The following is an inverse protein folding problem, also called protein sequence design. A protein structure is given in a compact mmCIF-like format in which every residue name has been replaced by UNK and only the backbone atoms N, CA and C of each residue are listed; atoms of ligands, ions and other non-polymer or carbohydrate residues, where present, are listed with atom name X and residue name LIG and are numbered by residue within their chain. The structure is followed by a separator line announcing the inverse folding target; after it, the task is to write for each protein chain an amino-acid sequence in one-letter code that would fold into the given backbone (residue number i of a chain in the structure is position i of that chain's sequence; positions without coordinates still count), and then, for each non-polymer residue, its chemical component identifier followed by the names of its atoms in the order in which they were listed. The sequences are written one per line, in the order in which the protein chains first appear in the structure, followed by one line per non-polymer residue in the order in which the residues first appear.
data_IF_575408912549
#
_entry.id   IF_575408912549
#
_cell.length_a   1.000
_cell.length_b   1.000
_cell.length_c   1.000
_cell.angle_alpha   90.00
_cell.angle_beta   90.00
_cell.angle_gamma   90.00
#
_symmetry.space_group_name_H-M   'P 1'
#
loop_
_entity.id
_entity.type
_entity.pdbx_description
1 polymer ?
#
# COMPACT_ATOMS: atom_id res chain seq x y z
N UNK A 1 -17.02 12.53 22.04
CA UNK A 1 -16.10 11.62 20.85
C UNK A 1 -16.56 10.58 20.30
N UNK A 2 -16.71 10.94 19.28
CA UNK A 2 -17.28 10.19 18.45
C UNK A 2 -16.85 8.75 18.06
N UNK A 3 -16.17 7.21 19.03
CA UNK A 3 -15.59 6.90 18.97
C UNK A 3 -15.37 5.65 17.30
N UNK A 4 -16.66 6.09 16.53
CA UNK A 4 -16.56 6.02 15.11
C UNK A 4 -15.63 6.85 14.17
N UNK A 5 -15.57 7.83 14.18
CA UNK A 5 -14.17 8.49 13.50
C UNK A 5 -13.10 8.65 13.88
N UNK A 6 -12.69 7.95 15.02
CA UNK A 6 -11.22 7.71 15.46
C UNK A 6 -10.71 6.04 15.26
N UNK A 7 -11.81 5.37 14.85
CA UNK A 7 -12.12 4.12 14.84
C UNK A 7 -11.50 4.37 13.29
N UNK A 8 -12.42 5.35 11.95
CA UNK A 8 -11.71 5.01 10.81
C UNK A 8 -10.55 5.74 10.61
N UNK A 9 -10.15 6.53 11.54
CA UNK A 9 -8.68 7.20 11.11
C UNK A 9 -7.78 6.27 11.87
N UNK A 10 -8.17 5.42 12.37
CA UNK A 10 -7.39 4.40 12.82
C UNK A 10 -6.92 3.72 11.92
N UNK A 11 -8.06 2.58 11.47
CA UNK A 11 -8.14 1.81 10.14
C UNK A 11 -7.30 2.85 8.92
N UNK A 12 -7.48 4.35 8.86
CA UNK A 12 -6.98 4.48 7.61
C UNK A 12 -5.42 4.94 7.66
N UNK A 13 -4.95 4.81 9.05
CA UNK A 13 -3.79 4.71 9.49
C UNK A 13 -2.88 3.66 9.22
N UNK A 14 -3.15 2.42 9.49
CA UNK A 14 -3.18 0.99 9.58
C UNK A 14 -3.23 1.11 7.94
N UNK A 15 -4.00 0.93 7.05
CA UNK A 15 -3.98 0.92 5.47
C UNK A 15 -2.70 1.76 5.25
N UNK A 16 -2.99 2.97 5.54
CA UNK A 16 -1.13 3.65 4.49
C UNK A 16 -0.57 3.34 5.24
N UNK A 17 0.04 2.96 6.34
CA UNK A 17 1.08 2.48 6.77
C UNK A 17 1.64 0.82 6.15
N UNK A 18 0.68 0.27 6.02
CA UNK A 18 0.41 -1.02 5.13
C UNK A 18 1.31 -0.54 3.86
N UNK A 19 0.52 0.21 2.69
CA UNK A 19 0.35 0.28 1.74
C UNK A 19 2.10 1.33 1.20
N UNK A 20 2.44 1.76 2.19
CA UNK A 20 4.07 2.60 1.93
C UNK A 20 4.98 1.33 2.43
N UNK A 21 4.42 0.42 3.82
CA UNK A 21 5.38 -0.80 3.57
C UNK A 21 5.57 -1.70 2.60
N UNK A 22 4.63 -2.41 2.30
CA UNK A 22 4.95 -2.92 0.90
C UNK A 22 4.60 -2.73 -0.44
N UNK A 23 4.90 -1.46 -0.65
CA UNK A 23 5.40 -0.09 -2.04
C UNK A 23 6.77 -0.41 -1.77
N UNK A 24 7.63 -0.16 -0.66
CA UNK A 24 8.79 -0.31 -0.55
C UNK A 24 9.40 -1.03 -0.61
N UNK A 25 8.86 -1.93 0.34
CA UNK A 25 9.71 -3.61 -0.21
C UNK A 25 9.52 -4.21 -1.69
N UNK A 26 8.43 -4.09 -1.82
CA UNK A 26 8.19 -4.38 -3.52
C UNK A 26 8.93 -3.83 -4.45
N UNK A 27 9.26 -2.35 -4.25
CA UNK A 27 9.61 -1.77 -5.28
C UNK A 27 11.74 -2.30 -4.92
N UNK A 28 12.17 -2.18 -3.61
CA UNK A 28 13.56 -2.80 -3.71
C UNK A 28 13.98 -4.13 -4.12
N UNK A 29 12.74 -5.03 -3.95
CA UNK A 29 12.17 -6.32 -4.49
C UNK A 29 12.62 -6.67 -6.29
N UNK A 30 11.67 -5.48 -6.58
CA UNK A 30 11.50 -5.15 -8.30
C UNK A 30 12.99 -4.73 -8.78
N UNK A 31 13.77 -3.91 -7.79
CA UNK A 31 14.87 -3.39 -8.45
C UNK A 31 16.03 -4.69 -8.74
N UNK A 32 16.13 -5.41 -7.43
CA UNK A 32 17.23 -6.17 -7.39
C UNK A 32 16.56 -7.39 -8.49
N UNK A 33 15.16 -8.09 -8.45
CA UNK A 33 15.11 -8.80 -9.37
C UNK A 33 15.31 -8.42 -10.91
N UNK A 34 15.00 -7.05 -11.15
CA UNK A 34 15.26 -6.42 -12.17
C UNK A 34 17.00 -6.86 -13.18
N UNK A 35 17.83 -6.51 -11.79
CA UNK A 35 19.10 -6.81 -12.37
C UNK A 35 19.52 -8.05 -12.39
N UNK A 36 19.01 -9.24 -11.86
CA UNK A 36 18.94 -10.85 -11.66
C UNK A 36 18.60 -11.38 -13.02
N UNK A 37 17.24 -10.43 -13.41
CA UNK A 37 16.73 -10.91 -14.94
C UNK A 37 17.93 -11.04 -16.04
N UNK A 38 18.58 -8.84 -15.94
CA UNK A 38 19.39 -8.86 -16.70
C UNK A 38 20.88 -9.36 -16.69
N UNK A 39 21.06 -9.64 -15.59
CA UNK A 39 22.38 -10.97 -15.40
C UNK A 39 22.68 -12.01 -16.35
N UNK A 40 20.78 -13.02 -15.95
CA UNK A 40 20.97 -14.56 -16.20
C UNK A 40 20.80 -13.99 -17.89
N UNK A 41 20.54 -13.17 -18.68
CA UNK A 41 20.12 -13.03 -19.86
C UNK A 41 21.41 -12.71 -20.76
N UNK A 42 22.44 -12.56 -19.74
CA UNK A 42 23.74 -12.38 -20.16
C UNK A 42 24.64 -13.72 -20.38
N UNK A 43 24.74 -14.78 -19.11
CA UNK A 43 25.37 -15.85 -18.62
C UNK A 43 25.17 -17.07 -19.08
N UNK A 44 23.69 -17.35 -19.47
CA UNK A 44 23.54 -18.76 -19.59
C UNK A 44 23.29 -19.62 -20.85
N UNK A 45 23.49 -20.65 -21.33
CA UNK A 45 22.71 -21.35 -21.82
C UNK A 45 21.59 -21.34 -22.74
N UNK A 46 20.86 -21.65 -23.61
CA UNK A 46 19.77 -21.27 -24.15
C UNK A 46 18.40 -21.94 -23.48
N UNK A 47 18.50 -23.20 -22.84
CA UNK A 47 18.29 -24.35 -22.36
C UNK A 47 18.19 -24.11 -20.33
N UNK A 48 19.03 -23.58 -19.66
CA UNK A 48 19.11 -22.86 -18.58
C UNK A 48 18.34 -21.45 -18.86
N UNK A 49 18.64 -20.72 -19.28
CA UNK A 49 17.62 -19.23 -19.92
C UNK A 49 16.49 -19.01 -19.94
N UNK A 50 15.67 -20.10 -20.64
CA UNK A 50 14.15 -20.19 -20.44
C UNK A 50 13.63 -20.45 -19.21
N UNK A 51 13.98 -21.10 -18.29
CA UNK A 51 13.32 -21.97 -16.87
C UNK A 51 13.53 -20.76 -16.13
N UNK A 52 15.18 -20.17 -16.02
CA UNK A 52 15.37 -19.50 -14.96
C UNK A 52 14.66 -18.03 -15.15
N UNK A 53 14.55 -17.58 -16.73
CA UNK A 53 13.75 -15.87 -16.93
C UNK A 53 12.66 -16.15 -16.99
N UNK A 54 11.37 -17.06 -17.00
CA UNK A 54 10.54 -17.60 -16.63
C UNK A 54 10.12 -17.17 -15.39
N UNK A 55 10.77 -17.86 -14.49
CA UNK A 55 10.56 -17.83 -13.30
C UNK A 55 10.77 -16.12 -12.25
N UNK A 56 12.02 -16.06 -12.69
CA UNK A 56 11.96 -14.36 -12.51
C UNK A 56 10.89 -13.33 -13.13
N UNK A 57 10.53 -13.59 -14.37
CA UNK A 57 9.39 -12.57 -14.67
C UNK A 57 8.22 -13.14 -13.92
N UNK A 58 8.02 -14.23 -13.40
CA UNK A 58 6.39 -14.20 -13.23
C UNK A 58 6.78 -13.80 -11.12
N UNK A 59 8.23 -13.84 -10.81
CA UNK A 59 8.40 -13.06 -9.56
C UNK A 59 8.02 -11.28 -9.64
N UNK A 60 8.32 -11.41 -10.86
CA UNK A 60 8.69 -9.76 -10.92
C UNK A 60 6.98 -9.29 -11.53
N UNK A 61 5.91 -10.43 -11.79
CA UNK A 61 4.87 -9.82 -12.09
C UNK A 61 4.19 -9.98 -10.52
N UNK A 62 4.55 -10.39 -10.00
CA UNK A 62 3.68 -10.75 -8.23
C UNK A 62 3.96 -10.05 -7.65
N UNK A 63 5.15 -9.25 -7.47
CA UNK A 63 5.64 -8.04 -6.67
C UNK A 63 5.07 -6.84 -7.75
N UNK A 64 4.63 -6.76 -8.99
CA UNK A 64 4.06 -5.57 -9.56
C UNK A 64 2.61 -5.79 -9.03
N UNK A 65 1.43 -7.10 -8.96
CA UNK A 65 0.42 -6.70 -8.23
C UNK A 65 0.25 -6.47 -6.77
N UNK A 66 1.31 -6.86 -6.00
CA UNK A 66 1.83 -6.37 -4.58
C UNK A 66 1.87 -4.50 -4.47
N UNK A 67 2.65 -3.91 -5.50
CA UNK A 67 2.49 -2.36 -5.68
C UNK A 67 1.18 -2.09 -5.87
N UNK A 68 0.39 -2.48 -7.00
CA UNK A 68 -0.88 -2.06 -7.55
C UNK A 68 -1.52 -2.22 -6.33
N UNK A 69 -1.70 -3.37 -5.51
CA UNK A 69 -2.77 -3.66 -4.23
C UNK A 69 -2.26 -2.50 -3.06
N UNK A 70 -1.14 -2.55 -3.19
CA UNK A 70 -0.39 -1.20 -2.15
C UNK A 70 -0.69 0.19 -2.20
N UNK A 71 -1.01 -0.03 -3.49
CA UNK A 71 -1.60 1.89 -3.77
C UNK A 71 -2.81 2.02 -3.48
N UNK A 72 -3.94 0.76 -3.48
CA UNK A 72 -5.19 0.77 -3.54
C UNK A 72 -5.70 0.28 -1.62
N UNK A 73 -4.60 0.15 -1.21
CA UNK A 73 -4.50 0.35 0.58
C UNK A 73 -4.06 1.93 0.59
N UNK A 74 -3.22 2.69 0.29
CA UNK A 74 -2.96 3.50 0.57
C UNK A 74 -4.60 4.74 0.16
N UNK A 75 -4.61 4.23 -0.97
CA UNK A 75 -6.19 5.45 -1.50
C UNK A 75 -7.11 5.20 -0.40
N UNK A 76 -7.63 4.19 -0.26
CA UNK A 76 -8.68 3.90 1.00
C UNK A 76 -7.58 4.48 2.44
N UNK A 77 -6.35 4.16 3.06
CA UNK A 77 -6.12 4.85 3.86
C UNK A 77 -6.32 5.84 4.32
N UNK A 78 -6.15 7.20 3.08
CA UNK A 78 -6.44 8.36 2.84
C UNK A 78 -8.21 8.90 3.18
N UNK A 79 -9.01 8.10 2.30
CA UNK A 79 -10.24 8.10 2.32
C UNK A 79 -10.82 7.93 3.69
N UNK A 80 -10.54 6.82 4.31
CA UNK A 80 -10.92 6.97 6.14
C UNK A 80 -10.59 7.57 6.76
N UNK A 81 -9.25 8.20 6.71
CA UNK A 81 -8.66 9.69 7.68
C UNK A 81 -9.83 10.64 7.21
N UNK A 82 -9.93 10.82 6.01
CA UNK A 82 -10.52 12.29 5.44
C UNK A 82 -12.27 12.00 6.15
N UNK A 83 -12.38 11.04 5.83
CA UNK A 83 -13.84 11.00 6.46
C UNK A 83 -14.02 11.19 8.04
N UNK A 84 -13.29 10.25 8.52
CA UNK A 84 -13.03 10.23 10.22
C UNK A 84 -12.41 11.30 10.85
N UNK A 85 -11.91 12.38 10.21
CA UNK A 85 -11.67 13.99 10.32
C UNK A 85 -12.95 15.14 10.22
N UNK A 86 -13.40 15.04 9.05
CA UNK A 86 -14.93 15.03 8.91
C UNK A 86 -15.84 15.16 10.30
N UNK A 87 -15.65 13.73 10.48
CA UNK A 87 -17.34 13.54 10.89
C UNK A 87 -16.81 14.36 12.97
N UNK A 88 -15.56 13.97 12.62
CA UNK A 88 -14.68 14.70 14.24
C UNK A 88 -14.89 15.86 14.40
N UNK A 89 -15.00 16.77 13.72
CA UNK A 89 -15.07 18.82 13.04
C UNK A 89 -16.44 18.66 13.33
N UNK A 90 -17.46 17.73 12.28
CA UNK A 90 -19.02 18.18 12.69
C UNK A 90 -19.64 17.99 14.34
N UNK A 91 -18.77 16.73 15.02
CA UNK A 91 -19.50 16.69 16.45
C UNK A 91 -18.99 17.86 16.83
N UNK A 92 -17.73 18.40 17.15
CA UNK A 92 -16.76 19.15 17.83
C UNK A 92 -18.08 20.58 17.70
N UNK A 93 -18.38 20.63 16.36
CA UNK A 93 -19.44 21.96 16.29
C UNK A 93 -20.79 21.79 17.01
N UNK A 94 -21.68 20.48 17.33
CA UNK A 94 -22.84 20.50 17.47
C UNK A 94 -22.40 20.44 19.01
N UNK A 95 -21.45 19.95 19.60
CA UNK A 95 -21.37 20.24 21.21
C UNK A 95 -21.42 21.45 21.62
N UNK A 96 -20.44 22.46 20.86
CA UNK A 96 -20.44 24.25 20.85
C UNK A 96 -21.90 24.33 21.14
N UNK A 97 -22.79 24.27 20.30
CA UNK A 97 -23.96 24.59 19.88
C UNK A 97 -25.10 24.40 21.27
N UNK A 98 -24.58 23.42 21.76
CA UNK A 98 -25.40 22.97 23.26
C UNK A 98 -25.61 23.93 24.57
N UNK A 99 -26.78 25.22 24.50
CA UNK A 99 -26.53 26.00 25.79
C UNK A 99 -26.37 25.02 26.86
N UNK A 100 -25.70 25.69 27.52
CA UNK A 100 -25.31 25.99 29.11
C UNK A 100 -26.60 25.68 29.67
N UNK A 101 -27.21 24.85 30.54
CA UNK A 101 -28.30 24.88 31.18
C UNK A 101 -27.91 24.93 32.81
#
# INVERSE_FOLDING_TARGET
MDKKAIALILIGVIFGIEGIGISLLSLVASSELSQLIAAAEHESTFFEQQLDVGFLQMLSSILTICIIYSIAKIIIGIFCIAVGATELFETSKKEQKKPSK
#
